data_IF_078329869072
#
_entry.id   IF_078329869072
#
_cell.length_a   1.000
_cell.length_b   1.000
_cell.length_c   1.000
_cell.angle_alpha   90.00
_cell.angle_beta   90.00
_cell.angle_gamma   90.00
#
_symmetry.space_group_name_H-M   'P 1'
#
loop_
_entity.id
_entity.type
_entity.pdbx_description
1 polymer ?
#
# COMPACT_ATOMS: atom_id res chain seq x y z
N UNK A 1 6.82 -6.39 -13.49
CA UNK A 1 6.26 -5.41 -15.13
C UNK A 1 5.23 -4.88 -14.96
N UNK A 2 5.53 -3.73 -15.02
CA UNK A 2 4.80 -2.40 -14.99
C UNK A 2 3.30 -2.68 -15.99
N UNK A 3 2.48 -2.60 -15.44
CA UNK A 3 0.87 -2.58 -16.45
C UNK A 3 1.31 -1.04 -16.62
N UNK A 4 1.05 -0.98 -18.38
CA UNK A 4 0.78 0.18 -19.01
C UNK A 4 -0.38 0.83 -18.63
N UNK A 5 -1.05 1.61 -18.82
CA UNK A 5 -1.92 2.66 -18.60
C UNK A 5 -3.13 2.03 -19.13
N UNK A 6 -3.07 1.46 -21.05
CA UNK A 6 -3.28 0.83 -21.44
C UNK A 6 -3.95 -0.73 -21.46
N UNK A 7 -3.40 -1.48 -20.12
CA UNK A 7 -4.18 -2.65 -19.36
C UNK A 7 -4.70 -2.44 -18.21
N UNK A 8 -4.87 -1.30 -17.58
CA UNK A 8 -5.60 -0.94 -16.65
C UNK A 8 -7.06 -0.36 -16.72
N UNK A 9 -7.53 0.38 -18.17
CA UNK A 9 -8.56 0.32 -18.48
C UNK A 9 -9.23 -1.38 -18.89
N UNK A 10 -8.56 -2.29 -19.54
CA UNK A 10 -8.37 -3.77 -19.74
C UNK A 10 -9.27 -4.52 -18.38
N UNK A 11 -8.18 -4.27 -17.81
CA UNK A 11 -8.62 -4.42 -16.27
C UNK A 11 -10.19 -3.69 -15.63
N UNK A 12 -10.13 -3.04 -16.05
CA UNK A 12 -12.02 -2.21 -15.44
C UNK A 12 -12.59 -3.08 -16.22
N UNK A 13 -13.01 -3.02 -17.15
CA UNK A 13 -13.47 -3.67 -18.35
C UNK A 13 -13.69 -5.14 -17.73
N UNK A 14 -12.98 -5.98 -17.67
CA UNK A 14 -12.70 -7.27 -17.50
C UNK A 14 -13.56 -7.46 -16.23
N UNK A 15 -13.54 -6.83 -14.93
CA UNK A 15 -14.20 -6.11 -13.80
C UNK A 15 -15.61 -6.43 -14.10
N UNK A 16 -15.88 -5.11 -14.34
CA UNK A 16 -17.22 -5.07 -15.34
C UNK A 16 -17.85 -6.27 -15.48
N UNK A 17 -17.04 -7.16 -16.60
CA UNK A 17 -17.90 -8.37 -17.32
C UNK A 17 -18.17 -9.67 -16.08
N UNK A 18 -17.04 -9.29 -14.81
CA UNK A 18 -17.30 -10.37 -13.97
C UNK A 18 -18.38 -10.04 -13.06
N UNK A 19 -19.23 -8.55 -13.43
CA UNK A 19 -20.26 -8.41 -12.72
C UNK A 19 -19.60 -7.52 -11.32
N UNK A 20 -18.97 -7.11 -11.01
CA UNK A 20 -18.75 -6.64 -9.98
C UNK A 20 -18.90 -4.66 -10.45
N UNK A 21 -19.22 -4.27 -9.70
CA UNK A 21 -19.26 -2.13 -9.78
C UNK A 21 -17.91 -1.27 -9.18
N UNK A 22 -17.75 -0.99 -10.70
CA UNK A 22 -15.89 -0.64 -10.96
C UNK A 22 -16.06 0.72 -11.24
N UNK A 23 -15.47 1.95 -10.70
CA UNK A 23 -15.38 3.12 -11.06
C UNK A 23 -13.70 3.01 -11.32
N UNK A 24 -13.37 3.44 -12.72
CA UNK A 24 -11.97 3.80 -12.89
C UNK A 24 -11.72 5.20 -12.61
N UNK A 25 -10.39 5.55 -12.07
CA UNK A 25 -10.05 7.40 -11.98
C UNK A 25 -8.83 6.87 -12.52
N UNK A 26 -8.84 7.51 -13.82
CA UNK A 26 -8.02 7.83 -14.26
C UNK A 26 -6.74 8.60 -14.12
N UNK A 27 -5.14 9.05 -13.78
CA UNK A 27 -4.30 9.74 -13.38
C UNK A 27 -4.59 11.30 -14.51
N UNK A 28 -4.52 12.13 -13.55
CA UNK A 28 -4.47 13.40 -14.06
C UNK A 28 -3.06 14.21 -14.01
N UNK A 29 -2.80 15.35 -14.67
CA UNK A 29 -1.75 16.43 -14.11
C UNK A 29 -1.61 16.19 -12.71
N UNK A 30 -2.25 16.14 -11.47
CA UNK A 30 -1.91 16.37 -9.93
C UNK A 30 -2.20 14.94 -9.62
N UNK A 31 -2.27 13.98 -9.79
CA UNK A 31 -2.45 12.48 -9.44
C UNK A 31 -0.87 12.09 -9.64
N UNK A 32 -0.25 11.75 -7.95
CA UNK A 32 0.73 11.06 -7.80
C UNK A 32 0.60 9.28 -8.18
N UNK A 33 -0.57 8.65 -8.47
CA UNK A 33 -0.55 7.75 -8.98
C UNK A 33 -0.65 7.27 -10.52
N UNK A 34 -0.43 6.60 -11.03
CA UNK A 34 -0.59 5.62 -12.23
C UNK A 34 -2.15 5.65 -12.27
N UNK A 35 -3.34 5.94 -11.75
CA UNK A 35 -4.83 5.65 -11.44
C UNK A 35 -4.97 4.65 -10.83
N UNK A 36 -6.59 4.53 -10.38
CA UNK A 36 -7.06 3.59 -9.21
C UNK A 36 -8.49 3.86 -10.12
N UNK A 37 -8.21 1.62 -9.71
CA UNK A 37 -9.67 1.19 -9.71
C UNK A 37 -10.88 0.86 -8.72
N UNK A 38 -11.94 1.65 -8.67
CA UNK A 38 -12.76 1.44 -7.01
C UNK A 38 -13.55 0.12 -7.74
N UNK A 39 -13.02 -1.06 -6.92
CA UNK A 39 -13.93 -2.19 -7.28
C UNK A 39 -14.75 -2.67 -5.90
N UNK A 40 -15.98 -2.43 -6.30
CA UNK A 40 -17.18 -3.01 -5.45
C UNK A 40 -17.75 -4.17 -5.55
N UNK A 41 -18.35 -4.68 -4.21
CA UNK A 41 -19.20 -5.90 -4.08
C UNK A 41 -19.65 -6.51 -2.47
N UNK A 42 -19.98 -7.56 -2.69
CA UNK A 42 -20.20 -8.32 -1.38
C UNK A 42 -19.66 -7.85 -0.20
N UNK A 43 -17.85 -7.54 -1.05
CA UNK A 43 -16.96 -7.81 0.01
C UNK A 43 -16.55 -6.34 0.37
N UNK A 44 -17.25 -5.28 0.40
CA UNK A 44 -17.09 -4.10 0.15
C UNK A 44 -16.34 -3.41 -0.62
N UNK A 45 -15.45 -2.71 -0.43
CA UNK A 45 -14.69 -1.60 -1.21
C UNK A 45 -13.32 -2.38 -1.45
N UNK A 46 -12.58 -2.40 -2.56
CA UNK A 46 -11.67 -2.83 -3.15
C UNK A 46 -10.89 -2.01 -3.90
N UNK A 47 -10.05 -1.48 -3.49
CA UNK A 47 -8.92 -0.52 -4.99
C UNK A 47 -7.48 -1.19 -5.10
N UNK A 48 -7.70 -1.20 -6.25
CA UNK A 48 -6.79 -1.58 -7.33
C UNK A 48 -5.58 0.09 -7.60
N UNK A 49 -4.55 0.36 -6.49
CA UNK A 49 -4.06 1.04 -7.20
C UNK A 49 -2.62 1.22 -8.67
N UNK A 50 -2.78 1.75 -9.51
CA UNK A 50 -1.93 1.25 -10.04
C UNK A 50 -0.37 2.81 -9.81
N UNK A 51 0.55 2.69 -10.11
CA UNK A 51 1.36 3.13 -9.36
C UNK A 51 2.59 4.13 -10.41
N UNK A 52 2.37 3.29 -11.99
CA UNK A 52 3.35 3.67 -13.22
C UNK A 52 4.16 3.71 -13.20
N UNK A 53 4.96 4.49 -13.62
CA UNK A 53 6.37 4.86 -13.37
C UNK A 53 6.96 5.58 -12.45
N UNK A 54 6.06 6.65 -11.60
CA UNK A 54 6.41 7.40 -10.78
C UNK A 54 6.49 6.91 -8.95
N UNK A 55 6.59 5.92 -9.12
CA UNK A 55 6.74 4.22 -8.33
C UNK A 55 7.73 5.45 -6.71
N UNK A 56 7.81 5.65 -5.71
CA UNK A 56 8.39 6.15 -4.48
C UNK A 56 8.93 4.66 -4.41
N UNK A 57 10.46 4.72 -4.32
CA UNK A 57 11.11 3.23 -4.40
C UNK A 57 10.93 1.92 -3.04
N UNK A 58 10.19 3.13 -1.96
CA UNK A 58 9.38 1.91 -1.05
C UNK A 58 8.86 0.32 -1.09
N UNK A 59 8.39 0.96 -2.92
CA UNK A 59 7.03 0.62 -2.89
C UNK A 59 8.02 -0.67 -3.57
N UNK A 60 8.90 -0.42 -4.48
CA UNK A 60 9.69 -0.92 -5.18
C UNK A 60 10.15 -2.05 -4.67
N UNK A 61 11.38 -1.79 -3.65
CA UNK A 61 11.45 -3.05 -2.56
C UNK A 61 10.66 -3.21 -1.84
N UNK A 62 9.39 -3.05 -1.60
CA UNK A 62 8.04 -4.21 -0.98
C UNK A 62 8.17 -5.07 -1.88
N UNK A 63 8.08 -4.52 -3.18
CA UNK A 63 7.54 -5.82 -4.08
C UNK A 63 8.27 -7.00 -4.29
N UNK A 64 9.40 -6.00 -4.14
CA UNK A 64 10.86 -7.41 -4.04
C UNK A 64 10.70 -8.33 -3.03
N UNK A 65 10.41 -7.48 -1.63
CA UNK A 65 10.61 -8.31 -0.43
C UNK A 65 9.11 -9.08 -0.18
N UNK A 66 8.37 -8.66 -0.96
CA UNK A 66 6.74 -9.26 -0.46
C UNK A 66 7.26 -11.13 -0.77
N UNK A 67 7.40 -11.44 0.37
CA UNK A 67 7.41 -13.47 -0.12
C UNK A 67 5.85 -14.27 0.88
N UNK A 68 5.49 -13.19 1.93
CA UNK A 68 3.82 -13.73 2.51
C UNK A 68 3.20 -13.55 1.02
N UNK A 69 2.61 -14.72 1.14
CA UNK A 69 1.12 -14.53 0.52
C UNK A 69 -0.01 -15.06 1.15
N UNK A 70 -1.23 -14.89 0.48
CA UNK A 70 -2.43 -14.75 1.28
C UNK A 70 -3.04 -16.08 1.42
N UNK A 71 -2.61 -17.00 0.06
CA UNK A 71 -2.62 -18.12 0.54
C UNK A 71 -1.55 -19.54 -0.04
N UNK A 72 -1.44 -19.97 0.21
CA UNK A 72 -0.54 -21.12 0.12
C UNK A 72 -0.76 -21.78 -1.09
N UNK A 73 0.35 -21.30 -2.26
CA UNK A 73 0.36 -21.40 -3.79
C UNK A 73 -0.31 -20.75 -4.47
N UNK A 74 -0.88 -19.16 -3.95
CA UNK A 74 -1.15 -18.48 -4.46
C UNK A 74 -0.22 -17.08 -5.04
N UNK A 75 -1.15 -16.50 -6.08
CA UNK A 75 0.13 -15.50 -6.47
C UNK A 75 -0.27 -13.85 -5.35
N UNK A 76 -1.22 -13.84 -4.82
CA UNK A 76 -1.46 -11.98 -4.14
C UNK A 76 -0.67 -12.51 -2.91
N UNK A 77 0.31 -11.39 -3.13
CA UNK A 77 1.56 -11.60 -2.19
C UNK A 77 1.52 -10.29 -0.99
N UNK A 78 1.77 -9.74 -0.21
CA UNK A 78 1.39 -9.23 1.20
C UNK A 78 2.79 -8.43 1.33
N UNK A 79 2.82 -7.14 1.05
CA UNK A 79 4.24 -6.23 1.18
C UNK A 79 4.42 -6.52 2.55
N UNK A 80 5.79 -6.72 2.74
CA UNK A 80 6.20 -6.18 4.31
C UNK A 80 5.82 -5.32 5.25
N UNK A 81 5.48 -5.40 6.67
CA UNK A 81 4.92 -4.28 7.38
C UNK A 81 5.68 -3.39 7.89
N UNK A 82 7.09 -3.35 7.34
CA UNK A 82 8.14 -2.15 7.96
C UNK A 82 7.96 -1.17 5.76
N UNK A 83 7.83 -1.77 5.04
CA UNK A 83 7.74 -0.95 3.88
C UNK A 83 6.12 -0.10 3.83
N UNK A 84 5.18 -0.88 4.34
CA UNK A 84 3.48 -0.49 4.54
C UNK A 84 4.11 0.83 5.26
N UNK A 85 4.51 0.61 6.98
CA UNK A 85 4.64 1.73 7.72
C UNK A 85 5.49 2.98 7.29
N UNK A 86 6.34 2.53 6.29
CA UNK A 86 7.42 3.99 5.72
C UNK A 86 6.07 4.56 4.17
N UNK A 87 5.37 3.75 3.80
CA UNK A 87 4.62 4.12 2.68
C UNK A 87 3.50 5.07 3.54
N UNK A 88 3.04 4.73 4.89
CA UNK A 88 1.94 5.28 5.42
C UNK A 88 2.59 6.85 5.70
N UNK A 89 3.82 6.12 6.28
CA UNK A 89 4.93 7.79 6.65
C UNK A 89 4.83 8.57 5.94
N UNK A 90 5.37 8.15 4.85
CA UNK A 90 5.58 8.99 3.51
C UNK A 90 4.59 9.85 3.17
N UNK A 91 3.10 9.21 2.93
CA UNK A 91 2.01 9.90 2.63
C UNK A 91 1.24 10.89 3.73
N UNK A 92 1.82 10.89 4.74
CA UNK A 92 1.79 11.65 5.89
C UNK A 92 0.56 11.73 6.27
N UNK A 93 0.07 12.68 6.68
CA UNK A 93 -1.44 13.49 7.58
C UNK A 93 -1.59 12.64 9.13
N UNK A 94 -2.83 12.74 9.22
CA UNK A 94 -3.96 12.54 11.10
C UNK A 94 -4.11 10.82 10.26
N UNK A 95 -4.72 10.75 9.32
CA UNK A 95 -5.10 9.42 9.22
C UNK A 95 -3.89 8.41 9.40
N UNK A 96 -3.00 8.76 8.34
CA UNK A 96 -1.73 7.72 8.25
C UNK A 96 -0.72 7.31 9.23
N UNK A 97 -0.86 8.62 10.19
CA UNK A 97 -0.29 8.57 11.73
C UNK A 97 -1.25 7.96 12.31
N UNK A 98 -2.34 7.35 12.84
CA UNK A 98 -3.53 6.68 13.47
C UNK A 98 -3.13 5.13 12.72
N UNK A 99 -2.92 5.48 11.51
CA UNK A 99 -2.84 3.76 11.31
C UNK A 99 -1.59 2.83 11.21
N UNK A 100 -0.36 3.97 11.26
CA UNK A 100 0.82 3.63 11.81
C UNK A 100 0.57 3.37 13.69
N UNK A 101 0.17 3.45 13.96
CA UNK A 101 -0.06 3.00 15.73
C UNK A 101 -0.72 2.28 15.66
N UNK A 102 -2.02 1.93 15.28
CA UNK A 102 -2.79 0.76 15.01
C UNK A 102 -2.13 -0.20 14.50
N UNK A 103 -1.59 -0.12 13.46
CA UNK A 103 -1.12 -1.42 12.75
C UNK A 103 0.50 -1.82 14.09
N UNK A 104 1.10 -1.01 14.47
CA UNK A 104 2.41 -1.37 15.36
C UNK A 104 2.01 -1.98 16.70
N UNK A 105 0.65 -1.62 17.03
CA UNK A 105 0.00 -2.23 18.81
C UNK A 105 -0.67 -3.27 18.26
N UNK A 106 -1.38 -3.89 17.03
CA UNK A 106 -1.72 -5.07 16.45
C UNK A 106 -0.80 -5.99 15.96
N UNK A 107 0.61 -5.28 16.01
CA UNK A 107 1.83 -6.29 15.73
C UNK A 107 3.09 -6.32 16.77
N UNK A 108 2.90 -6.34 18.10
CA UNK A 108 3.92 -6.01 19.10
C UNK A 108 5.36 -6.81 18.60
N UNK A 109 5.01 -7.84 18.25
CA UNK A 109 5.99 -8.81 17.67
C UNK A 109 7.22 -8.25 16.83
N UNK A 110 6.29 -7.04 16.27
CA UNK A 110 7.04 -6.76 14.65
C UNK A 110 8.65 -5.66 14.82
N UNK A 111 9.28 -6.57 14.80
CA UNK A 111 10.79 -6.19 14.37
C UNK A 111 10.93 -3.98 14.30
N UNK A 112 11.56 -3.67 15.20
CA UNK A 112 11.51 -1.85 15.19
C UNK A 112 12.25 -1.91 14.51
N UNK A 113 13.53 -2.60 15.12
CA UNK A 113 14.84 -2.04 13.94
C UNK A 113 15.00 -2.35 12.93
N UNK A 114 13.88 -2.99 11.98
CA UNK A 114 14.04 -3.24 10.63
C UNK A 114 12.80 -2.48 10.02
N UNK A 115 12.32 -1.70 11.01
CA UNK A 115 11.24 -0.51 10.85
C UNK A 115 11.74 1.07 10.88
N UNK A 116 12.46 1.06 11.88
CA UNK A 116 13.23 2.02 11.70
C UNK A 116 14.51 2.30 10.46
N UNK A 117 15.01 1.34 10.53
CA UNK A 117 16.12 1.44 9.35
C UNK A 117 15.18 1.67 7.81
N UNK A 118 14.26 1.11 7.57
CA UNK A 118 13.14 0.99 6.33
C UNK A 118 13.08 2.35 6.34
N UNK A 119 12.73 3.34 7.82
CA UNK A 119 12.45 4.81 7.69
C UNK A 119 13.71 5.51 7.35
N UNK A 120 14.62 5.15 7.59
CA UNK A 120 15.92 5.88 7.59
C UNK A 120 16.17 6.04 5.99
N UNK A 121 16.30 4.52 5.51
CA UNK A 121 16.44 4.51 4.40
C UNK A 121 15.89 5.37 3.16
N UNK A 122 15.19 5.55 3.33
CA UNK A 122 13.81 6.78 2.73
C UNK A 122 13.93 7.86 3.54
N UNK A 123 14.47 8.32 4.77
CA UNK A 123 14.97 9.46 4.61
C UNK A 123 13.50 10.11 5.65
N UNK A 124 12.61 9.35 5.88
CA UNK A 124 11.39 9.45 6.57
C UNK A 124 11.78 10.02 8.25
N UNK A 125 10.63 10.79 8.42
CA UNK A 125 10.86 11.55 9.65
C UNK A 125 9.75 11.50 10.66
N UNK A 126 9.37 11.18 11.98
CA UNK A 126 8.48 11.17 12.80
C UNK A 126 8.00 9.79 12.79
N UNK A 127 8.53 9.05 12.99
CA UNK A 127 8.66 7.52 13.61
C UNK A 127 8.11 7.31 14.92
N UNK A 128 9.40 7.65 15.94
CA UNK A 128 9.84 7.36 16.98
C UNK A 128 8.36 8.07 17.87
N UNK A 129 7.36 9.56 18.08
CA UNK A 129 6.44 9.72 18.57
C UNK A 129 5.27 8.64 18.33
N UNK A 130 5.53 8.16 16.78
CA UNK A 130 4.01 6.95 16.85
C UNK A 130 4.54 5.95 17.85
N UNK A 131 5.66 4.98 17.33
CA UNK A 131 6.29 3.91 18.19
C UNK A 131 5.64 4.42 19.91
N UNK A 132 6.23 5.19 20.39
CA UNK A 132 5.76 5.52 21.67
C UNK A 132 4.40 5.33 21.83
N UNK A 133 3.36 6.42 21.02
CA UNK A 133 1.91 6.69 21.67
C UNK A 133 1.81 4.64 21.14
N UNK A 134 2.19 3.50 20.24
CA UNK A 134 1.66 2.47 19.72
C UNK A 134 2.08 1.85 21.52
N UNK A 135 3.41 1.92 21.83
CA UNK A 135 3.54 1.46 22.92
C UNK A 135 3.37 1.63 24.30
N UNK A 136 1.68 2.61 24.49
CA UNK A 136 1.70 3.20 25.49
C UNK A 136 0.43 2.75 25.74
N UNK A 137 -0.39 2.22 24.72
CA UNK A 137 -2.02 2.09 24.51
C UNK A 137 -2.01 0.06 24.55
#
# INVERSE_FOLDING_TARGET
MNIAVRDFASLAGRLRTAGFDVALREPDEQDPLGGVIDVSGPFGLVQIVNFGERFPGVIESGLADATLRMREGGSFRIIPLANLIALKLYAGGMKSKADIVELLRRNPAADRDRIRGMCRQYRLRGLEPLIREADSL
#
